data_IF_663740370407
#
_entry.id   IF_663740370407
#
_cell.length_a   1.000
_cell.length_b   1.000
_cell.length_c   1.000
_cell.angle_alpha   90.00
_cell.angle_beta   90.00
_cell.angle_gamma   90.00
#
_symmetry.space_group_name_H-M   'P 1'
#
loop_
_entity.id
_entity.type
_entity.pdbx_description
1 polymer ?
#
# COMPACT_ATOMS: atom_id res chain seq x y z
N UNK A 1 32.96 4.08 21.56
CA UNK A 1 32.02 4.69 22.43
C UNK A 1 30.56 3.80 22.83
N UNK A 2 30.26 2.90 23.54
CA UNK A 2 29.23 2.43 24.03
C UNK A 2 28.01 3.35 24.55
N UNK A 3 26.94 3.46 23.82
CA UNK A 3 25.90 3.89 24.17
C UNK A 3 25.01 2.75 24.77
N UNK A 4 25.15 2.75 26.24
CA UNK A 4 23.96 1.96 26.78
C UNK A 4 22.72 2.65 26.91
N UNK A 5 21.95 1.96 26.47
CA UNK A 5 20.53 2.70 26.36
C UNK A 5 19.55 1.87 27.39
N UNK A 6 19.46 2.75 28.54
CA UNK A 6 19.00 2.29 30.07
C UNK A 6 17.12 2.33 29.49
N UNK A 7 16.52 1.32 29.05
CA UNK A 7 14.96 1.26 28.89
C UNK A 7 14.52 1.46 30.40
N UNK A 8 13.98 3.18 30.32
CA UNK A 8 13.24 3.01 31.53
C UNK A 8 11.50 2.80 30.56
N UNK A 9 11.25 2.27 31.23
CA UNK A 9 9.71 1.73 31.21
C UNK A 9 8.93 2.76 31.55
N UNK A 10 8.53 2.92 30.44
CA UNK A 10 7.80 3.59 29.65
C UNK A 10 5.80 3.76 30.29
N UNK A 11 5.79 3.03 31.69
CA UNK A 11 4.44 3.19 32.34
C UNK A 11 3.75 4.14 33.23
N UNK A 12 4.06 5.28 33.05
CA UNK A 12 4.11 6.38 33.72
C UNK A 12 3.99 7.57 33.11
N UNK A 13 3.19 7.63 31.72
CA UNK A 13 2.64 9.13 31.46
C UNK A 13 1.12 9.05 30.40
N UNK A 14 0.42 8.80 31.58
CA UNK A 14 -0.99 8.98 31.49
C UNK A 14 -1.48 10.45 32.01
N UNK A 15 -0.93 11.66 31.42
CA UNK A 15 -1.00 13.10 31.37
C UNK A 15 -0.79 13.37 29.87
N UNK A 16 -1.82 14.08 29.52
CA UNK A 16 -1.71 14.89 28.14
C UNK A 16 -1.01 15.97 28.18
N UNK A 17 -0.39 16.65 29.58
CA UNK A 17 0.26 17.55 29.79
C UNK A 17 2.20 17.22 29.76
N UNK A 18 2.25 15.88 29.83
CA UNK A 18 3.66 15.79 29.71
C UNK A 18 3.89 15.22 28.35
N UNK A 19 2.94 14.89 27.74
CA UNK A 19 3.30 14.55 26.04
C UNK A 19 3.36 15.86 25.55
N UNK A 20 2.85 16.51 25.65
CA UNK A 20 2.90 18.16 24.59
C UNK A 20 4.04 18.98 25.34
N UNK A 21 4.79 19.05 26.76
CA UNK A 21 6.05 19.33 26.69
C UNK A 21 7.07 18.42 25.62
N UNK A 22 7.06 17.31 25.85
CA UNK A 22 8.04 16.42 25.11
C UNK A 22 8.02 16.38 23.66
N UNK A 23 7.12 16.89 23.24
CA UNK A 23 6.79 16.69 21.37
C UNK A 23 6.62 18.34 21.25
N UNK A 24 7.33 19.67 21.98
CA UNK A 24 6.80 20.95 21.73
C UNK A 24 7.88 21.28 20.16
N UNK A 25 8.96 20.80 19.94
CA UNK A 25 9.46 20.67 18.44
C UNK A 25 9.32 20.20 17.65
N UNK A 26 8.06 19.22 17.84
CA UNK A 26 7.33 18.53 16.59
C UNK A 26 6.34 19.33 15.31
N UNK A 27 6.66 19.14 14.31
CA UNK A 27 5.47 20.04 13.60
C UNK A 27 4.37 19.88 13.96
N UNK A 28 3.52 20.91 13.79
CA UNK A 28 1.67 20.96 14.25
C UNK A 28 0.60 20.03 13.95
N UNK A 29 1.21 18.94 12.59
CA UNK A 29 0.56 18.10 11.84
C UNK A 29 0.68 16.91 12.48
N UNK A 30 2.13 16.57 13.27
CA UNK A 30 2.29 15.36 14.22
C UNK A 30 2.00 15.29 15.60
N UNK A 31 1.82 16.54 16.39
CA UNK A 31 1.33 16.60 17.49
C UNK A 31 0.47 15.84 18.03
N UNK A 32 0.50 15.47 19.21
CA UNK A 32 -0.48 13.83 19.62
C UNK A 32 -0.19 12.83 18.57
N UNK A 33 -0.14 12.70 17.32
CA UNK A 33 -0.18 11.55 16.70
C UNK A 33 0.81 10.43 17.32
N UNK A 34 0.24 9.16 17.49
CA UNK A 34 0.98 8.19 17.79
C UNK A 34 1.00 7.24 17.12
N UNK A 35 2.17 6.36 16.53
CA UNK A 35 2.31 5.18 15.58
C UNK A 35 1.47 4.06 16.72
N UNK A 36 0.24 3.77 16.82
CA UNK A 36 -0.37 2.35 17.39
C UNK A 36 -0.43 1.41 16.26
N UNK A 37 0.99 0.76 16.40
CA UNK A 37 0.54 -0.79 15.28
C UNK A 37 0.06 -1.66 15.99
N UNK A 38 -1.10 -1.81 16.08
CA UNK A 38 -1.74 -3.00 16.34
C UNK A 38 -1.55 -4.27 16.12
N UNK A 39 -1.02 -4.46 14.72
CA UNK A 39 -0.41 -5.87 14.34
C UNK A 39 0.97 -6.27 15.30
N UNK A 40 1.62 -5.44 15.10
CA UNK A 40 2.90 -5.73 16.09
C UNK A 40 2.52 -6.40 17.73
N UNK A 41 2.00 -5.07 18.33
CA UNK A 41 0.85 -5.09 19.16
C UNK A 41 0.34 -6.36 20.07
N UNK A 42 -0.01 -7.22 19.03
CA UNK A 42 -0.77 -8.16 18.97
C UNK A 42 0.51 -9.44 18.21
N UNK A 43 1.53 -9.40 17.84
CA UNK A 43 2.06 -10.04 17.78
C UNK A 43 3.28 -10.13 19.14
N UNK A 44 3.40 -9.24 19.52
CA UNK A 44 4.24 -9.10 20.81
C UNK A 44 3.23 -10.30 21.74
N UNK A 45 2.09 -10.19 22.17
CA UNK A 45 0.99 -10.89 23.04
C UNK A 45 1.38 -12.23 22.65
N UNK A 46 1.24 -12.67 21.23
CA UNK A 46 0.70 -14.35 20.73
C UNK A 46 2.23 -14.65 21.27
N UNK A 47 3.42 -13.86 20.95
CA UNK A 47 4.74 -14.31 20.82
C UNK A 47 5.08 -14.61 22.93
N UNK A 48 4.61 -13.27 24.01
CA UNK A 48 4.73 -14.20 25.41
C UNK A 48 3.61 -14.71 25.63
N UNK A 49 2.94 -15.08 25.11
CA UNK A 49 1.76 -16.20 25.44
C UNK A 49 2.27 -17.32 25.15
N UNK A 50 2.99 -17.62 23.88
CA UNK A 50 3.58 -19.40 23.63
C UNK A 50 5.04 -19.26 24.31
N UNK A 51 5.88 -18.48 24.70
CA UNK A 51 6.93 -18.80 26.06
C UNK A 51 6.33 -19.19 27.06
N UNK A 52 5.11 -18.45 28.01
CA UNK A 52 4.46 -18.81 28.41
C UNK A 52 3.58 -20.18 28.79
N UNK A 53 3.05 -20.18 27.80
CA UNK A 53 2.04 -21.84 27.84
C UNK A 53 2.57 -22.99 26.80
N UNK A 54 3.98 -22.57 26.11
CA UNK A 54 4.21 -23.61 25.04
C UNK A 54 3.91 -23.11 23.60
N UNK A 55 4.70 -23.06 22.52
CA UNK A 55 4.49 -22.59 21.07
C UNK A 55 3.16 -23.60 20.53
N UNK A 56 3.60 -24.73 20.50
CA UNK A 56 2.59 -25.96 20.47
C UNK A 56 1.30 -25.19 20.43
N UNK A 57 1.07 -25.16 21.51
CA UNK A 57 -0.29 -24.29 22.04
C UNK A 57 -0.87 -22.65 21.63
N UNK A 58 -0.02 -22.18 20.43
CA UNK A 58 -0.48 -20.98 20.02
C UNK A 58 -0.37 -20.71 18.71
N UNK A 59 -1.21 -20.23 17.95
CA UNK A 59 -1.17 -20.13 16.36
C UNK A 59 -1.06 -18.76 16.41
N UNK A 60 0.05 -18.06 15.91
CA UNK A 60 0.61 -16.76 15.39
C UNK A 60 0.31 -16.62 14.40
N UNK A 61 -1.09 -16.06 13.90
CA UNK A 61 -1.34 -15.56 12.60
C UNK A 61 -1.22 -13.98 12.48
N UNK A 62 -0.83 -13.26 13.14
CA UNK A 62 -1.06 -11.99 13.67
C UNK A 62 0.16 -10.91 12.69
N UNK A 63 1.35 -11.50 12.07
CA UNK A 63 2.01 -10.87 10.81
C UNK A 63 2.16 -12.03 9.88
N UNK A 64 1.33 -11.39 8.61
CA UNK A 64 1.42 -11.88 7.38
C UNK A 64 3.03 -12.17 6.60
N UNK A 65 3.39 -13.65 7.38
CA UNK A 65 4.82 -14.04 6.93
C UNK A 65 4.36 -15.68 6.60
N UNK A 66 4.40 -15.93 5.92
CA UNK A 66 5.00 -17.62 5.58
C UNK A 66 6.04 -18.03 6.47
N UNK A 67 5.23 -19.25 7.23
CA UNK A 67 6.26 -19.97 8.01
C UNK A 67 5.90 -20.89 7.86
N UNK A 68 6.99 -21.65 7.85
CA UNK A 68 7.31 -23.28 7.56
C UNK A 68 6.59 -24.22 9.01
N UNK A 69 6.04 -25.72 9.01
CA UNK A 69 5.79 -26.79 10.05
C UNK A 69 6.12 -26.09 11.79
N UNK A 70 7.54 -25.88 11.60
CA UNK A 70 8.82 -25.96 12.28
C UNK A 70 8.59 -24.06 12.92
N UNK A 71 7.31 -22.96 12.01
CA UNK A 71 8.08 -21.30 12.83
C UNK A 71 8.73 -20.78 12.20
N UNK A 72 9.70 -21.31 11.44
CA UNK A 72 10.62 -20.37 10.98
C UNK A 72 9.64 -19.91 9.49
N UNK A 73 10.55 -18.67 9.42
CA UNK A 73 10.37 -17.62 7.90
C UNK A 73 10.53 -18.65 6.73
N UNK A 74 10.05 -19.10 6.11
CA UNK A 74 9.64 -19.62 4.38
C UNK A 74 10.82 -18.92 4.04
N UNK A 75 11.83 -19.00 3.36
CA UNK A 75 13.09 -18.17 2.19
C UNK A 75 13.07 -19.10 1.23
N UNK A 76 13.04 -17.95 0.27
CA UNK A 76 12.48 -18.34 -1.50
C UNK A 76 14.35 -18.92 -1.83
N UNK A 77 14.97 -20.30 -1.87
CA UNK A 77 16.48 -20.59 -1.98
C UNK A 77 16.79 -19.66 -3.50
N UNK A 78 16.63 -19.46 -4.55
CA UNK A 78 16.71 -18.63 -5.53
C UNK A 78 17.18 -17.26 -4.78
N UNK A 79 16.48 -16.97 -4.12
CA UNK A 79 16.74 -15.50 -3.61
C UNK A 79 18.12 -15.64 -3.04
N UNK A 80 18.42 -16.47 -1.78
CA UNK A 80 19.39 -16.53 -0.93
C UNK A 80 20.47 -17.20 -1.75
N UNK A 81 20.61 -17.88 -3.10
CA UNK A 81 21.87 -17.63 -3.99
C UNK A 81 21.94 -16.47 -4.42
N UNK A 82 21.04 -16.08 -4.99
CA UNK A 82 21.28 -14.57 -5.92
C UNK A 82 22.00 -13.69 -5.21
N UNK A 83 21.19 -13.39 -3.51
CA UNK A 83 22.20 -12.33 -2.90
C UNK A 83 23.52 -13.13 -2.50
N UNK A 84 23.64 -14.18 -2.50
CA UNK A 84 25.06 -15.05 -1.71
C UNK A 84 26.25 -14.83 -3.11
N UNK A 85 25.79 -14.66 -4.23
CA UNK A 85 26.11 -14.07 -5.24
C UNK A 85 26.81 -12.79 -5.51
N UNK A 86 26.12 -11.65 -4.91
CA UNK A 86 26.70 -10.55 -4.77
C UNK A 86 27.86 -9.84 -4.29
N UNK A 87 29.05 -9.42 -4.73
CA UNK A 87 30.20 -8.84 -4.11
C UNK A 87 29.70 -7.76 -3.02
N UNK A 88 30.54 -7.23 -2.01
CA UNK A 88 30.32 -6.58 -0.82
C UNK A 88 30.35 -5.45 -2.30
N UNK A 89 31.37 -5.26 -2.55
CA UNK A 89 31.10 -4.10 -3.86
C UNK A 89 29.51 -3.10 -4.00
N UNK A 90 28.78 -4.35 -4.49
CA UNK A 90 27.30 -4.33 -4.89
C UNK A 90 26.55 -3.94 -3.87
N UNK A 91 26.81 -4.75 -3.32
CA UNK A 91 26.17 -4.35 -1.79
C UNK A 91 26.41 -2.87 -1.03
N UNK A 92 27.09 -2.45 -1.11
CA UNK A 92 27.34 -1.46 -0.42
C UNK A 92 27.58 0.31 -1.12
N UNK A 93 27.17 -0.03 -2.76
CA UNK A 93 27.87 0.95 -3.68
C UNK A 93 26.34 1.87 -3.41
N UNK A 94 26.49 3.01 -3.88
CA UNK A 94 25.43 4.04 -4.19
C UNK A 94 24.24 3.22 -4.82
N UNK A 95 22.77 2.94 -4.53
CA UNK A 95 22.11 2.65 -6.12
C UNK A 95 21.70 4.08 -6.73
N UNK A 96 21.14 4.22 -8.09
CA UNK A 96 20.46 5.17 -8.91
C UNK A 96 19.35 5.61 -8.02
N UNK A 97 19.38 6.90 -8.28
CA UNK A 97 18.05 7.01 -6.93
C UNK A 97 16.42 6.21 -7.57
N UNK A 98 16.37 6.78 -8.83
CA UNK A 98 15.04 5.63 -9.27
C UNK A 98 15.59 4.16 -9.02
N UNK A 99 16.54 3.99 -8.82
CA UNK A 99 16.42 1.95 -8.46
C UNK A 99 17.65 1.70 -9.89
N UNK A 100 18.22 0.79 -10.05
CA UNK A 100 18.91 0.31 -11.53
C UNK A 100 18.23 -0.21 -12.34
N UNK A 101 18.41 -0.07 -13.63
CA UNK A 101 17.19 0.19 -14.89
C UNK A 101 16.67 -1.09 -15.14
N UNK A 102 18.12 -2.37 -15.06
CA UNK A 102 17.66 -3.73 -14.70
C UNK A 102 16.66 -4.47 -13.55
N UNK A 103 16.58 -4.02 -12.86
CA UNK A 103 15.82 -4.32 -11.84
C UNK A 103 14.01 -3.43 -12.05
N UNK A 104 13.72 -2.52 -12.70
CA UNK A 104 13.18 -1.70 -13.16
C UNK A 104 12.52 -2.64 -14.27
N UNK A 105 13.60 -2.74 -15.42
CA UNK A 105 12.79 -3.68 -16.55
C UNK A 105 11.67 -4.68 -15.71
N UNK A 106 12.83 -5.19 -14.96
CA UNK A 106 12.54 -6.50 -14.82
C UNK A 106 11.16 -6.63 -13.57
N UNK A 107 10.84 -5.26 -13.27
CA UNK A 107 9.27 -5.60 -11.79
C UNK A 107 8.82 -5.24 -13.26
N UNK A 108 8.48 -4.11 -14.27
CA UNK A 108 7.52 -4.14 -15.06
C UNK A 108 7.18 -5.21 -16.00
N UNK A 109 8.45 -6.31 -16.59
CA UNK A 109 8.01 -7.59 -17.12
C UNK A 109 6.97 -8.44 -16.07
N UNK A 110 7.80 -8.78 -14.88
CA UNK A 110 6.97 -9.45 -13.95
C UNK A 110 5.50 -8.82 -13.36
N UNK A 111 5.56 -7.35 -13.30
CA UNK A 111 4.08 -7.22 -13.12
C UNK A 111 3.11 -7.35 -14.34
N UNK A 112 3.44 -6.95 -15.34
CA UNK A 112 2.52 -6.70 -16.62
C UNK A 112 2.67 -7.94 -17.03
N UNK A 113 3.52 -8.57 -17.09
CA UNK A 113 3.73 -10.23 -18.17
C UNK A 113 3.18 -9.38 -19.32
N UNK A 114 2.33 -10.69 -20.03
CA UNK A 114 1.69 -10.32 -21.41
C UNK A 114 0.95 -9.27 -21.79
N UNK A 115 0.17 -8.80 -20.32
CA UNK A 115 -1.05 -7.71 -19.80
C UNK A 115 -0.66 -6.07 -19.96
N UNK A 116 0.93 -6.26 -20.14
CA UNK A 116 1.15 -4.67 -20.78
C UNK A 116 0.41 -3.85 -21.22
N UNK A 117 0.09 -2.62 -20.68
CA UNK A 117 -1.01 -1.74 -20.92
C UNK A 117 -0.27 -1.27 -22.02
N UNK A 118 -0.91 -0.52 -23.66
CA UNK A 118 -0.38 0.67 -23.99
C UNK A 118 0.40 1.67 -23.71
N UNK A 119 0.91 2.37 -24.05
CA UNK A 119 0.75 3.68 -23.43
C UNK A 119 3.11 3.74 -22.49
N UNK A 120 3.07 5.05 -22.44
CA UNK A 120 4.31 5.18 -21.78
C UNK A 120 4.38 4.37 -20.22
N UNK A 121 5.33 3.42 -20.29
CA UNK A 121 5.11 3.12 -18.69
C UNK A 121 6.58 3.15 -18.44
N UNK A 122 6.98 3.92 -17.08
CA UNK A 122 8.10 3.82 -16.04
C UNK A 122 8.22 3.49 -15.24
N UNK A 123 9.30 2.84 -14.40
CA UNK A 123 9.16 2.68 -12.92
C UNK A 123 10.36 3.41 -11.88
N UNK A 124 10.20 3.16 -10.55
CA UNK A 124 11.33 3.73 -9.83
C UNK A 124 10.86 2.77 -8.44
N UNK A 125 12.13 2.28 -8.30
CA UNK A 125 12.56 1.88 -6.79
C UNK A 125 11.77 2.85 -5.56
N UNK A 126 11.07 2.11 -4.60
CA UNK A 126 10.76 2.78 -3.49
C UNK A 126 10.92 1.66 -1.91
N UNK A 127 10.76 2.07 -0.88
CA UNK A 127 11.15 1.79 0.14
C UNK A 127 9.59 0.47 0.26
N UNK A 128 9.49 -0.67 -0.28
CA UNK A 128 8.48 -1.17 -0.87
C UNK A 128 6.93 -0.84 -1.40
N UNK A 129 6.12 -1.68 -1.13
CA UNK A 129 5.21 -0.82 -1.94
C UNK A 129 3.94 0.19 -0.99
N UNK A 130 4.69 0.38 0.81
CA UNK A 130 4.62 1.46 1.92
C UNK A 130 5.24 2.88 0.97
N UNK A 131 5.98 2.52 0.65
CA UNK A 131 6.75 3.86 0.08
C UNK A 131 6.31 4.19 -1.62
N UNK A 132 6.11 3.04 -1.89
CA UNK A 132 5.17 3.72 -3.36
C UNK A 132 3.78 4.73 -3.00
N UNK A 133 3.08 4.28 -1.80
CA UNK A 133 1.89 4.70 -1.98
C UNK A 133 2.07 5.85 -0.91
N UNK A 134 3.05 6.47 -0.05
CA UNK A 134 3.12 7.09 0.11
C UNK A 134 4.01 8.47 -0.28
N UNK A 135 4.48 8.58 -1.22
CA UNK A 135 4.89 9.16 -2.22
C UNK A 135 4.29 9.21 -3.72
N UNK A 136 3.10 8.60 -3.30
CA UNK A 136 1.95 8.62 -4.48
C UNK A 136 0.95 9.87 -3.95
N UNK A 137 0.57 9.39 -2.64
CA UNK A 137 -0.39 10.23 -1.67
C UNK A 137 0.38 11.65 -1.43
N UNK A 138 1.38 11.81 -1.08
CA UNK A 138 2.08 13.00 -1.00
C UNK A 138 2.13 14.16 -2.33
N UNK A 139 2.72 13.28 -3.60
CA UNK A 139 3.04 14.11 -4.65
C UNK A 139 1.97 14.88 -5.58
N UNK A 140 1.28 14.02 -5.50
CA UNK A 140 -0.20 13.81 -6.24
C UNK A 140 -1.96 14.32 -5.36
N UNK A 141 -1.83 14.89 -4.12
CA UNK A 141 -2.52 15.21 -3.85
C UNK A 141 -2.45 16.48 -2.60
N UNK A 142 -2.84 18.03 -2.32
CA UNK A 142 -2.60 18.67 -1.43
C UNK A 142 -2.84 18.54 -0.38
N UNK A 143 -2.85 19.23 0.73
CA UNK A 143 -2.62 19.27 1.89
C UNK A 143 -4.31 19.87 2.23
N UNK A 144 -4.55 19.14 3.26
CA UNK A 144 -6.60 18.58 3.50
C UNK A 144 -7.02 18.11 2.20
N UNK A 145 -6.31 17.51 1.19
CA UNK A 145 -7.15 16.73 0.13
C UNK A 145 -7.66 15.33 0.73
N UNK A 146 -8.72 14.94 0.05
CA UNK A 146 -8.85 13.54 0.35
C UNK A 146 -8.65 12.57 -0.51
N UNK A 147 -8.24 11.88 0.08
CA UNK A 147 -7.68 10.22 -0.71
C UNK A 147 -8.60 9.39 -0.53
N UNK A 148 -9.08 8.90 -1.38
CA UNK A 148 -10.31 7.35 -1.47
C UNK A 148 -9.55 6.13 -1.11
N UNK A 149 -10.33 5.27 -0.42
CA UNK A 149 -10.31 4.05 -0.42
C UNK A 149 -11.16 3.35 -0.21
N UNK A 150 -11.56 1.89 -0.31
CA UNK A 150 -12.93 1.32 -0.19
C UNK A 150 -12.87 1.09 1.67
N UNK A 151 -14.26 1.11 1.92
CA UNK A 151 -14.17 0.95 3.40
C UNK A 151 -13.57 -0.75 4.18
N UNK A 152 -13.31 -1.26 3.31
CA UNK A 152 -12.76 -2.73 3.89
C UNK A 152 -11.20 -2.65 2.91
N UNK A 153 -10.33 -2.08 3.81
CA UNK A 153 -9.06 -1.81 3.95
C UNK A 153 -7.59 -2.08 4.60
N UNK A 154 -6.82 -2.05 4.09
CA UNK A 154 -5.70 -2.73 4.75
C UNK A 154 -5.63 -1.13 5.73
N UNK A 155 -5.59 -1.76 6.88
CA UNK A 155 -5.16 -0.53 8.32
C UNK A 155 -4.23 0.64 8.32
N UNK A 156 -2.96 0.38 7.23
CA UNK A 156 -1.89 1.15 7.70
C UNK A 156 -2.42 2.40 6.45
N UNK A 157 -3.58 2.36 5.37
CA UNK A 157 -3.59 3.28 4.38
C UNK A 157 -4.15 4.48 5.01
N UNK A 158 -4.80 4.13 6.39
CA UNK A 158 -5.17 5.68 7.21
C UNK A 158 -4.22 6.30 7.97
N UNK A 159 -3.07 5.72 8.10
CA UNK A 159 -1.99 6.10 8.65
C UNK A 159 -1.07 7.12 7.96
N UNK A 160 -1.15 6.25 6.68
CA UNK A 160 0.05 6.72 5.28
C UNK A 160 -1.25 8.36 4.33
N UNK A 161 -2.43 7.85 4.53
CA UNK A 161 -3.22 9.19 4.28
C UNK A 161 -2.88 10.36 5.46
N UNK A 162 -3.61 10.30 6.35
CA UNK A 162 -3.46 11.17 7.75
C UNK A 162 -2.04 11.86 7.42
N UNK A 163 -0.61 10.81 7.84
CA UNK A 163 0.60 11.72 7.85
C UNK A 163 0.76 12.72 7.61
N UNK A 164 0.79 12.69 5.69
CA UNK A 164 1.17 13.93 5.06
C UNK A 164 0.08 14.81 5.23
N UNK A 165 -0.84 15.06 6.02
CA UNK A 165 -2.21 16.09 6.51
C UNK A 165 -3.12 15.78 4.69
N UNK A 166 -3.58 14.51 4.95
CA UNK A 166 -4.95 14.66 3.64
C UNK A 166 -5.76 13.86 4.69
N UNK A 167 -6.92 13.31 3.87
CA UNK A 167 -7.96 13.24 4.72
C UNK A 167 -8.45 11.59 4.56
N UNK A 168 -8.49 10.97 4.64
CA UNK A 168 -9.72 9.92 4.34
C UNK A 168 -10.92 9.47 4.13
N UNK A 169 -10.94 9.14 2.82
CA UNK A 169 -12.62 9.17 2.56
C UNK A 169 -12.82 8.01 1.78
N UNK A 170 -13.96 7.47 1.96
CA UNK A 170 -14.39 5.80 1.67
C UNK A 170 -15.64 6.13 1.15
N UNK A 171 -15.89 4.53 0.49
CA UNK A 171 -16.55 4.10 -0.07
C UNK A 171 -17.24 2.59 0.14
N UNK A 172 -18.24 2.41 -0.28
CA UNK A 172 -18.60 0.48 0.18
C UNK A 172 -17.74 0.16 -1.25
N UNK A 173 -17.03 -0.99 -0.40
CA UNK A 173 -16.54 -1.44 -1.72
C UNK A 173 -16.99 -2.56 -2.22
N UNK A 174 -18.13 -3.18 -1.93
CA UNK A 174 -18.80 -4.55 -2.30
C UNK A 174 -20.44 -4.12 -2.20
N UNK A 175 -21.24 -4.63 -2.86
CA UNK A 175 -22.30 -4.56 -3.12
C UNK A 175 -23.14 -5.58 -1.74
N UNK A 176 -23.97 -5.77 -1.63
CA UNK A 176 -25.31 -6.53 -0.94
C UNK A 176 -24.58 -8.39 -1.31
N UNK A 177 -24.97 -8.42 -2.93
CA UNK A 177 -24.42 -9.58 -3.65
C UNK A 177 -23.43 -9.62 -3.68
N UNK A 178 -22.45 -8.91 -3.17
CA UNK A 178 -21.04 -9.03 -3.18
C UNK A 178 -20.08 -9.05 -4.55
N UNK A 179 -20.63 -8.40 -5.55
CA UNK A 179 -20.01 -7.09 -6.37
C UNK A 179 -18.74 -5.88 -6.23
N UNK A 180 -18.44 -5.53 -7.01
CA UNK A 180 -17.80 -4.18 -6.69
C UNK A 180 -18.56 -3.27 -6.49
N UNK A 181 -19.00 -2.42 -6.03
CA UNK A 181 -19.76 -0.90 -6.01
C UNK A 181 -19.47 -0.07 -6.86
N UNK A 182 -19.51 -0.21 -8.03
CA UNK A 182 -19.08 0.66 -8.86
C UNK A 182 -20.04 1.97 -8.61
N UNK A 183 -21.19 2.28 -8.27
CA UNK A 183 -22.47 3.41 -8.14
C UNK A 183 -21.82 4.08 -6.83
N UNK A 184 -21.62 3.28 -5.94
CA UNK A 184 -20.99 3.73 -4.65
C UNK A 184 -19.47 4.92 -4.50
N UNK A 185 -18.80 3.93 -5.93
CA UNK A 185 -17.64 4.62 -6.49
C UNK A 185 -17.67 5.77 -7.10
N UNK A 186 -18.49 6.09 -8.13
CA UNK A 186 -18.76 7.00 -8.92
C UNK A 186 -19.58 7.96 -7.75
N UNK A 187 -20.39 8.13 -6.95
CA UNK A 187 -20.78 8.86 -6.22
C UNK A 187 -19.86 9.74 -5.77
N UNK A 188 -18.91 8.67 -4.37
CA UNK A 188 -17.62 9.37 -4.17
C UNK A 188 -16.32 10.46 -4.29
N UNK A 189 -16.52 9.64 -6.54
CA UNK A 189 -15.74 10.07 -6.96
C UNK A 189 -16.18 11.27 -7.18
N UNK A 190 -17.38 11.72 -7.69
CA UNK A 190 -17.93 12.72 -8.35
C UNK A 190 -18.05 13.95 -7.13
N UNK A 191 -18.24 13.36 -5.86
CA UNK A 191 -18.66 13.99 -4.67
C UNK A 191 -17.37 14.59 -4.25
N UNK A 192 -15.90 14.32 -3.94
CA UNK A 192 -14.61 14.49 -3.68
C UNK A 192 -13.99 15.73 -5.22
N UNK A 193 -14.47 15.44 -6.51
CA UNK A 193 -14.08 16.63 -7.48
C UNK A 193 -14.63 17.19 -7.88
N UNK A 194 -15.74 17.13 -6.77
CA UNK A 194 -16.77 18.71 -6.99
C UNK A 194 -15.77 19.81 -5.55
N UNK A 195 -15.44 19.14 -4.64
CA UNK A 195 -14.82 20.32 -3.99
C UNK A 195 -13.24 20.51 -4.13
N UNK A 196 -12.29 19.52 -5.04
CA UNK A 196 -11.03 19.32 -5.01
C UNK A 196 -10.95 19.37 -6.41
N UNK A 197 -9.31 19.67 -6.91
CA UNK A 197 -9.13 19.44 -8.25
C UNK A 197 -8.39 18.05 -8.65
N UNK A 198 -7.95 17.47 -7.86
CA UNK A 198 -7.16 15.69 -8.20
C UNK A 198 -8.26 15.31 -6.89
N UNK A 199 -7.62 13.79 -7.60
CA UNK A 199 -8.19 12.95 -6.53
C UNK A 199 -7.42 11.95 -6.42
N UNK A 200 -6.91 11.30 -5.85
CA UNK A 200 -5.55 9.91 -5.20
C UNK A 200 -7.09 8.97 -5.08
N UNK A 201 -6.37 7.93 -5.86
CA UNK A 201 -7.62 6.86 -5.22
C UNK A 201 -6.45 5.45 -5.12
N UNK A 202 -6.65 4.96 -3.91
CA UNK A 202 -6.29 3.47 -3.52
C UNK A 202 -7.40 2.11 -3.78
N UNK A 203 -7.49 1.49 -4.86
CA UNK A 203 -8.06 0.49 -4.63
C UNK A 203 -6.95 -0.89 -4.59
N UNK A 204 -6.89 -1.77 -3.44
CA UNK A 204 -6.16 -3.10 -3.19
C UNK A 204 -7.44 -4.11 -3.79
N UNK A 205 -7.77 -4.18 -5.08
CA UNK A 205 -8.51 -5.15 -5.89
C UNK A 205 -8.11 -6.16 -6.48
N UNK A 206 -7.00 -7.08 -6.06
CA UNK A 206 -6.63 -7.91 -6.28
C UNK A 206 -5.90 -8.81 -5.29
N UNK A 207 -6.81 -10.02 -4.93
CA UNK A 207 -6.62 -10.40 -3.45
C UNK A 207 -6.67 -9.33 -2.29
N UNK A 208 -7.89 -8.30 -2.30
CA UNK A 208 -7.94 -7.52 -1.28
C UNK A 208 -7.70 -7.83 0.14
N UNK A 209 -7.02 -7.17 0.86
CA UNK A 209 -6.67 -7.21 2.47
C UNK A 209 -7.73 -6.21 3.15
N UNK A 210 -8.93 -6.62 3.53
CA UNK A 210 -8.91 -8.51 4.41
C UNK A 210 -9.56 -8.98 3.24
N UNK A 211 -10.22 -9.05 2.52
CA UNK A 211 -11.90 -9.62 1.98
C UNK A 211 -11.35 -11.05 1.27
N UNK A 212 -10.04 -10.53 0.61
CA UNK A 212 -9.31 -11.98 -0.79
C UNK A 212 -10.24 -11.46 -1.90
N UNK A 213 -11.15 -10.02 -1.94
CA UNK A 213 -11.88 -10.23 -3.26
C UNK A 213 -10.70 -9.57 -4.72
N UNK A 214 -10.77 -10.25 -5.51
CA UNK A 214 -10.46 -9.81 -6.98
C UNK A 214 -11.22 -9.57 -7.98
N UNK A 215 -11.01 -8.17 -7.94
CA UNK A 215 -12.13 -7.56 -9.26
C UNK A 215 -11.75 -8.31 -10.78
N UNK A 216 -12.80 -8.09 -11.26
CA UNK A 216 -13.08 -8.82 -13.05
C UNK A 216 -12.39 -7.67 -13.66
N UNK A 217 -11.74 -8.29 -15.15
CA UNK A 217 -11.88 -7.10 -15.65
C UNK A 217 -12.73 -6.16 -16.09
N UNK A 218 -14.05 -6.51 -15.95
CA UNK A 218 -15.08 -5.18 -16.29
C UNK A 218 -15.41 -4.33 -15.41
N UNK A 219 -14.93 -4.87 -14.14
CA UNK A 219 -15.28 -3.55 -12.94
C UNK A 219 -14.26 -3.25 -12.72
N UNK A 220 -12.62 -3.41 -13.05
CA UNK A 220 -11.86 -2.46 -14.02
C UNK A 220 -12.17 -1.41 -14.73
N UNK A 221 -12.53 -2.08 -15.69
CA UNK A 221 -13.05 -1.49 -17.16
C UNK A 221 -14.38 -0.56 -16.52
N UNK A 222 -15.05 -0.66 -15.61
CA UNK A 222 -16.27 0.52 -15.16
C UNK A 222 -15.37 1.35 -13.73
N UNK A 223 -14.28 1.20 -13.21
CA UNK A 223 -13.47 2.07 -12.54
C UNK A 223 -13.02 3.06 -13.34
N UNK A 224 -12.28 2.75 -14.21
CA UNK A 224 -11.94 3.45 -15.76
C UNK A 224 -12.45 4.61 -16.74
N UNK A 225 -13.80 3.61 -16.44
CA UNK A 225 -15.26 4.49 -17.08
C UNK A 225 -15.75 5.81 -16.47
N UNK A 226 -15.78 5.19 -15.41
CA UNK A 226 -16.22 6.49 -14.29
C UNK A 226 -15.01 7.27 -14.69
N UNK A 227 -14.06 7.11 -14.49
CA UNK A 227 -12.83 8.80 -14.10
C UNK A 227 -12.96 8.96 -15.39
N UNK A 228 -12.91 8.34 -16.69
CA UNK A 228 -12.76 9.04 -18.41
C UNK A 228 -14.44 10.06 -17.76
N UNK A 229 -15.18 9.56 -17.91
CA UNK A 229 -16.61 10.57 -17.32
C UNK A 229 -16.38 11.49 -16.63
N UNK A 230 -15.89 11.47 -15.33
CA UNK A 230 -15.86 12.57 -14.42
C UNK A 230 -14.46 13.94 -14.47
N UNK A 231 -13.39 13.28 -15.25
CA UNK A 231 -12.18 14.37 -15.79
C UNK A 231 -12.33 14.33 -17.46
N UNK A 232 -12.53 13.41 -18.38
CA UNK A 232 -12.44 14.35 -19.38
C UNK A 232 -12.99 15.59 -19.79
N UNK A 233 -12.33 16.31 -20.59
CA UNK A 233 -12.26 17.83 -20.77
C UNK A 233 -13.02 18.68 -19.71
N UNK A 234 -12.49 18.07 -18.23
CA UNK A 234 -12.49 19.68 -17.33
C UNK A 234 -11.41 19.32 -16.83
N UNK A 235 -11.13 20.54 -15.63
CA UNK A 235 -10.18 21.04 -15.04
C UNK A 235 -9.56 20.06 -13.85
N UNK A 236 -10.27 18.69 -13.86
CA UNK A 236 -10.12 17.54 -12.64
C UNK A 236 -8.87 16.64 -13.65
N UNK A 237 -8.46 16.15 -12.70
CA UNK A 237 -7.52 14.88 -12.20
C UNK A 237 -7.59 13.65 -11.57
N UNK A 238 -7.09 12.68 -12.25
CA UNK A 238 -7.54 11.41 -11.45
C UNK A 238 -6.02 10.89 -11.47
N UNK A 239 -5.77 10.33 -10.04
CA UNK A 239 -4.44 9.58 -9.90
C UNK A 239 -5.04 7.84 -9.30
N UNK A 240 -5.22 6.66 -10.03
CA UNK A 240 -5.53 5.81 -9.69
C UNK A 240 -3.97 4.85 -9.77
N UNK A 241 -4.48 3.81 -7.81
CA UNK A 241 -2.95 3.40 -7.70
C UNK A 241 -3.97 2.39 -7.38
N UNK A 242 -3.90 1.45 -8.54
CA UNK A 242 -3.82 -0.36 -8.06
C UNK A 242 -2.66 -0.97 -7.61
N UNK A 243 -2.90 -1.16 -6.03
CA UNK A 243 -2.17 -1.60 -5.11
C UNK A 243 -2.63 -3.50 -4.93
N UNK A 244 -1.48 -3.54 -5.75
CA UNK A 244 -1.02 -5.36 -6.24
C UNK A 244 -0.26 -6.10 -5.56
N UNK A 245 -0.76 -6.05 -4.12
CA UNK A 245 0.69 -6.66 -3.07
C UNK A 245 0.61 -7.90 -3.52
N UNK A 246 -0.78 -8.57 -3.72
CA UNK A 246 -1.19 -9.98 -4.06
C UNK A 246 -0.90 -10.18 -4.86
N UNK A 247 -0.53 -9.75 -6.02
CA UNK A 247 -0.23 -10.21 -7.60
C UNK A 247 -0.16 -11.62 -7.51
N UNK A 248 0.81 -12.08 -7.31
CA UNK A 248 1.66 -13.03 -7.62
C UNK A 248 0.72 -14.38 -6.73
N UNK A 249 0.22 -14.04 -5.54
CA UNK A 249 -1.17 -15.07 -5.30
C UNK A 249 -2.12 -15.12 -5.59
N UNK A 250 -2.94 -14.54 -6.78
CA UNK A 250 -3.75 -14.37 -6.50
C UNK A 250 -4.76 -15.05 -7.78
N UNK A 251 -3.63 -16.30 -8.16
CA UNK A 251 -3.96 -17.44 -8.92
C UNK A 251 -3.07 -17.50 -10.37
N UNK A 252 -3.78 -18.02 -11.59
CA UNK A 252 -2.71 -18.20 -12.15
C UNK A 252 -2.08 -16.83 -13.01
N UNK A 253 -1.17 -16.86 -13.61
CA UNK A 253 0.02 -15.59 -13.88
C UNK A 253 -0.57 -14.46 -14.53
N UNK A 254 -1.40 -15.24 -16.14
CA UNK A 254 -1.41 -14.65 -16.80
C UNK A 254 -3.04 -14.00 -17.08
N UNK A 255 -4.00 -14.62 -16.32
CA UNK A 255 -5.38 -14.46 -15.69
C UNK A 255 -5.18 -13.33 -14.85
N UNK A 256 -4.51 -13.64 -13.78
CA UNK A 256 -4.59 -12.36 -12.88
C UNK A 256 -4.19 -11.03 -12.85
N UNK A 257 -3.45 -10.89 -14.19
CA UNK A 257 -2.65 -9.86 -14.76
C UNK A 257 -3.81 -9.45 -15.81
N UNK A 258 -4.87 -9.83 -16.60
CA UNK A 258 -5.53 -9.48 -17.76
C UNK A 258 -5.94 -7.83 -17.73
N UNK A 259 -6.58 -7.25 -16.47
CA UNK A 259 -7.27 -6.33 -15.67
C UNK A 259 -6.38 -5.25 -16.47
N UNK A 260 -4.73 -5.30 -16.45
CA UNK A 260 -4.03 -4.31 -16.87
C UNK A 260 -4.01 -3.63 -18.26
N UNK A 261 -4.65 -4.57 -18.80
CA UNK A 261 -4.88 -3.61 -20.35
C UNK A 261 -5.97 -3.02 -20.38
N UNK A 262 -6.89 -2.57 -19.25
CA UNK A 262 -7.81 -1.30 -19.38
C UNK A 262 -7.28 -0.01 -19.17
N UNK A 263 -5.68 -0.08 -18.77
CA UNK A 263 -5.49 1.06 -18.59
C UNK A 263 -4.46 1.77 -19.36
N UNK A 264 -4.51 1.68 -20.30
CA UNK A 264 -3.89 1.22 -22.04
C UNK A 264 -5.26 2.67 -22.45
N UNK A 265 -4.40 3.98 -22.95
CA UNK A 265 -4.76 4.79 -23.63
C UNK A 265 -5.13 5.71 -23.20
N UNK A 266 -5.54 5.89 -21.46
CA UNK A 266 -5.99 7.08 -20.75
C UNK A 266 -5.54 8.18 -21.25
N UNK A 267 -6.72 9.22 -21.07
CA UNK A 267 -6.89 10.67 -21.21
C UNK A 267 -5.62 10.87 -19.93
N UNK A 268 -5.14 12.58 -21.10
CA UNK A 268 -3.70 12.95 -20.27
C UNK A 268 -3.75 13.55 -18.59
N UNK A 269 -5.15 13.55 -18.33
CA UNK A 269 -5.76 14.15 -16.68
C UNK A 269 -6.13 12.78 -16.10
N UNK A 270 -5.72 11.78 -16.57
CA UNK A 270 -5.57 10.32 -15.65
C UNK A 270 -4.61 9.80 -15.45
N UNK A 271 -3.88 9.26 -14.97
CA UNK A 271 -2.06 8.80 -14.22
C UNK A 271 -2.62 7.38 -13.50
N UNK A 272 -2.13 6.33 -13.84
CA UNK A 272 -2.24 4.89 -12.73
C UNK A 272 -0.75 4.47 -12.35
N UNK A 273 -0.73 4.77 -11.12
CA UNK A 273 0.44 4.16 -10.32
C UNK A 273 0.13 2.54 -9.60
N UNK A 274 0.97 1.50 -10.33
CA UNK A 274 0.95 0.77 -9.85
C UNK A 274 2.01 0.18 -8.59
N UNK A 275 1.24 0.04 -7.35
CA UNK A 275 1.89 -0.18 -6.46
C UNK A 275 2.53 -1.54 -6.63
N UNK A 276 4.11 -2.19 -6.76
CA UNK A 276 3.73 -3.87 -6.84
C UNK A 276 5.29 -3.92 -6.15
N UNK A 277 4.68 -5.24 -5.43
CA UNK A 277 6.04 -5.82 -4.37
C UNK A 277 6.19 -6.96 -4.51
N UNK A 278 7.70 -7.03 -4.73
CA UNK A 278 8.43 -8.45 -4.80
C UNK A 278 8.91 -9.50 -3.49
#
# INVERSE_FOLDING_TARGET
>A
VSLTYESRSVTAMSSLEGVDRMFSVAAPQVRGKSAQDNIFAANNRAVALADKIGKDKVINGTVGSILDEDGNLVELEVVKEAYARLSPRQIIAYAPIQGYEKFLESCIDQCFGESRPDGYINACATPGGTGALHHTIHNYSADGDEVLITDWHWGAYDSLIDYPNRRVASFQFLTDDGHFNVDAFREKVEDILSRQKNIVIILNGVANNPTGYCMSVEEWQAVVDVLKHTVEGKDKNAVLIPDVAYLDYSGEKQECRRFFKVFGGLPKNILTIVAYTL
#
